data_IF_674447807686
#
_entry.id   IF_674447807686
#
_cell.length_a   1.000
_cell.length_b   1.000
_cell.length_c   1.000
_cell.angle_alpha   90.00
_cell.angle_beta   90.00
_cell.angle_gamma   90.00
#
_symmetry.space_group_name_H-M   'P 1'
#
loop_
_entity.id
_entity.type
_entity.pdbx_description
1 polymer ?
#
# COMPACT_ATOMS: atom_id res chain seq x y z
N UNK A 1 -0.48 23.83 -27.84
CA UNK A 1 -0.35 25.58 -27.00
C UNK A 1 -0.62 24.81 -26.20
N UNK A 2 0.73 24.84 -25.11
CA UNK A 2 0.89 24.59 -23.63
C UNK A 2 0.65 25.76 -22.90
N UNK A 3 -0.41 25.74 -22.14
CA UNK A 3 -0.69 26.74 -21.02
C UNK A 3 0.07 26.09 -19.60
N UNK A 4 1.70 26.87 -19.54
CA UNK A 4 2.21 26.78 -18.07
C UNK A 4 1.53 27.58 -17.12
N UNK A 5 0.46 27.57 -16.37
CA UNK A 5 -0.16 28.02 -15.26
C UNK A 5 0.60 28.21 -14.02
N UNK A 6 1.85 29.46 -14.12
CA UNK A 6 2.23 29.68 -13.31
C UNK A 6 1.56 30.20 -11.40
N UNK A 7 1.95 29.10 -10.70
CA UNK A 7 1.26 29.19 -9.54
C UNK A 7 2.20 30.37 -8.92
N UNK A 8 1.75 31.40 -8.76
CA UNK A 8 1.99 32.29 -7.38
C UNK A 8 2.04 32.35 -5.98
N UNK A 9 2.92 31.27 -5.27
CA UNK A 9 2.44 31.12 -4.11
C UNK A 9 2.29 32.05 -2.99
N UNK A 10 1.65 33.62 -3.55
CA UNK A 10 1.49 34.37 -2.82
C UNK A 10 0.00 34.89 -1.95
N UNK A 11 -0.83 33.77 -2.11
CA UNK A 11 -2.18 33.86 -1.54
C UNK A 11 -2.65 33.12 -0.15
N UNK A 12 -1.48 32.11 0.25
CA UNK A 12 -2.09 30.98 1.30
C UNK A 12 -1.64 31.34 2.89
N UNK A 13 -0.79 32.72 2.83
CA UNK A 13 0.29 32.37 3.72
C UNK A 13 -0.52 33.24 5.06
N UNK A 14 -1.76 33.89 4.53
CA UNK A 14 -2.29 34.69 5.60
C UNK A 14 -3.02 34.01 6.60
N UNK A 15 -3.66 32.41 5.89
CA UNK A 15 -4.89 32.10 7.33
C UNK A 15 -4.26 30.43 7.62
N UNK A 16 -3.13 30.55 7.71
CA UNK A 16 -2.32 29.63 8.75
C UNK A 16 -2.04 30.23 10.12
N UNK A 17 -2.78 29.96 10.93
CA UNK A 17 -2.52 30.68 12.05
C UNK A 17 -1.45 29.70 12.83
N UNK A 18 -0.08 30.47 13.12
CA UNK A 18 0.81 29.73 13.74
C UNK A 18 0.20 29.11 15.12
N UNK A 19 0.73 27.42 15.21
CA UNK A 19 0.24 26.74 16.83
C UNK A 19 0.74 27.85 17.94
N UNK A 20 -0.50 27.46 19.16
CA UNK A 20 -0.36 28.34 19.81
C UNK A 20 1.40 29.27 20.73
N UNK A 21 2.03 30.32 20.50
CA UNK A 21 2.84 30.60 21.08
C UNK A 21 3.74 30.24 22.10
N UNK A 22 3.14 29.32 22.84
CA UNK A 22 3.45 29.41 24.51
C UNK A 22 4.60 27.70 24.34
N UNK A 23 4.05 26.68 23.55
CA UNK A 23 5.27 25.39 23.49
C UNK A 23 6.22 25.45 22.74
N UNK A 24 6.34 26.36 21.62
CA UNK A 24 7.16 26.21 20.62
C UNK A 24 8.28 27.15 21.25
N UNK A 25 7.57 28.34 22.02
CA UNK A 25 8.97 29.25 22.97
C UNK A 25 9.39 28.52 24.03
N UNK A 26 8.74 27.06 24.61
CA UNK A 26 9.17 26.46 25.73
C UNK A 26 10.48 25.68 24.90
N UNK A 27 9.91 25.05 23.65
CA UNK A 27 11.68 23.94 23.64
C UNK A 27 12.60 24.87 22.65
N UNK A 28 12.26 26.41 22.46
CA UNK A 28 12.92 27.38 22.04
C UNK A 28 14.16 27.22 23.06
N UNK A 29 13.22 27.70 23.82
CA UNK A 29 14.32 28.22 25.19
C UNK A 29 15.22 27.13 25.87
N UNK A 30 14.76 25.69 25.64
CA UNK A 30 15.34 24.38 26.39
C UNK A 30 16.45 24.25 24.98
N UNK A 31 16.10 25.02 24.30
CA UNK A 31 17.96 24.94 23.21
C UNK A 31 18.68 25.27 23.02
N UNK A 32 18.04 26.95 23.81
CA UNK A 32 19.12 27.72 24.10
C UNK A 32 19.98 27.82 25.24
N UNK A 33 19.19 27.19 26.53
CA UNK A 33 19.85 27.45 27.50
C UNK A 33 20.28 25.99 28.24
N UNK A 34 19.71 25.37 27.94
CA UNK A 34 20.16 23.73 28.16
C UNK A 34 19.97 22.70 27.25
N UNK A 35 21.15 22.91 26.38
CA UNK A 35 21.93 22.48 25.54
C UNK A 35 21.88 20.83 25.65
N UNK A 36 22.43 20.33 26.52
CA UNK A 36 22.63 19.06 26.93
C UNK A 36 21.77 18.76 27.01
N UNK A 37 20.58 19.20 27.73
CA UNK A 37 19.40 18.09 28.48
C UNK A 37 18.42 18.33 27.04
N UNK A 38 18.50 18.94 26.41
CA UNK A 38 18.17 19.22 24.95
C UNK A 38 18.10 18.04 24.19
N UNK A 39 19.65 17.99 23.81
CA UNK A 39 20.17 16.74 23.45
C UNK A 39 20.07 15.75 23.65
N UNK A 40 20.11 15.43 25.03
CA UNK A 40 20.22 13.82 25.86
C UNK A 40 18.99 13.42 26.16
N UNK A 41 17.79 14.42 26.64
CA UNK A 41 16.52 13.67 26.98
C UNK A 41 15.76 14.14 26.01
N UNK A 42 15.89 14.97 24.78
CA UNK A 42 14.91 15.43 23.97
C UNK A 42 15.32 14.52 22.78
N UNK A 43 16.11 15.29 22.41
CA UNK A 43 16.58 14.72 20.99
C UNK A 43 16.99 13.20 20.65
N UNK A 44 17.89 13.20 21.41
CA UNK A 44 18.40 11.76 21.77
C UNK A 44 16.82 10.61 21.42
N UNK A 45 15.92 10.65 21.83
CA UNK A 45 14.41 10.28 22.56
C UNK A 45 13.78 10.12 21.41
N UNK A 46 13.65 11.46 20.37
CA UNK A 46 12.69 11.02 18.76
C UNK A 46 13.44 10.66 18.06
N UNK A 47 12.55 9.64 17.17
CA UNK A 47 12.60 9.16 15.86
C UNK A 47 13.53 10.27 15.34
N UNK A 48 14.25 9.45 14.14
CA UNK A 48 14.82 10.76 12.88
C UNK A 48 14.03 11.65 12.33
N UNK A 49 12.71 10.94 12.18
CA UNK A 49 11.42 11.45 11.61
C UNK A 49 11.34 12.79 12.64
N UNK A 50 10.94 12.76 13.70
CA UNK A 50 10.42 13.82 14.79
C UNK A 50 11.65 14.90 14.39
N UNK A 51 12.70 14.52 14.48
CA UNK A 51 13.88 15.69 14.73
C UNK A 51 14.06 16.08 13.15
N UNK A 52 13.92 15.72 11.79
CA UNK A 52 13.58 15.94 10.62
C UNK A 52 12.50 16.83 11.02
N UNK A 53 11.33 17.10 11.30
CA UNK A 53 10.06 17.46 11.40
C UNK A 53 10.51 19.09 12.32
N UNK A 54 11.29 19.04 13.85
CA UNK A 54 11.61 19.93 14.71
C UNK A 54 12.35 20.51 14.22
N UNK A 55 13.31 20.34 13.13
CA UNK A 55 14.48 21.14 12.30
C UNK A 55 13.68 21.64 11.62
N UNK A 56 12.29 21.84 11.08
CA UNK A 56 11.87 22.80 10.33
C UNK A 56 10.89 23.63 10.96
N UNK A 57 10.42 23.45 12.45
CA UNK A 57 9.65 24.21 13.38
C UNK A 57 9.85 25.98 13.21
N UNK A 58 11.52 25.56 13.51
CA UNK A 58 12.29 27.40 13.85
C UNK A 58 13.70 27.08 13.38
N UNK A 59 14.34 28.13 13.05
CA UNK A 59 15.75 28.21 12.91
C UNK A 59 16.55 27.79 14.34
N UNK A 60 16.07 28.05 15.27
CA UNK A 60 16.67 27.79 16.45
C UNK A 60 17.10 25.99 16.93
N UNK A 61 15.93 25.87 16.47
CA UNK A 61 15.33 24.05 16.92
C UNK A 61 16.21 23.67 15.77
N UNK A 62 16.42 24.22 14.21
CA UNK A 62 16.97 23.42 13.27
C UNK A 62 18.91 23.51 13.86
N UNK A 63 19.33 24.32 13.95
CA UNK A 63 20.54 24.67 14.60
C UNK A 63 20.81 23.60 15.56
N UNK A 64 20.06 23.49 16.99
CA UNK A 64 20.21 22.25 17.67
C UNK A 64 20.17 21.27 17.13
N UNK A 65 19.32 20.52 16.78
CA UNK A 65 19.28 19.55 15.92
C UNK A 65 20.50 19.34 14.81
N UNK A 66 20.90 20.21 14.09
CA UNK A 66 22.33 20.05 13.17
C UNK A 66 23.24 19.73 14.51
N UNK A 67 23.25 20.21 15.14
CA UNK A 67 24.59 20.60 16.25
C UNK A 67 24.76 19.40 17.15
N UNK A 68 23.57 18.66 17.40
CA UNK A 68 23.45 17.45 18.57
C UNK A 68 24.68 16.49 17.87
N UNK A 69 24.88 16.33 16.74
CA UNK A 69 24.89 14.62 15.91
C UNK A 69 24.61 14.00 16.15
N UNK A 70 23.76 14.09 15.97
CA UNK A 70 22.52 12.99 16.02
C UNK A 70 21.88 12.63 14.13
N UNK A 71 21.65 12.04 14.22
CA UNK A 71 20.69 11.87 12.29
C UNK A 71 19.77 12.67 12.33
N UNK A 72 19.65 13.55 11.62
CA UNK A 72 18.53 14.25 11.15
C UNK A 72 18.32 14.13 10.41
N UNK A 73 19.39 14.50 9.43
CA UNK A 73 19.13 14.17 7.60
C UNK A 73 20.16 13.44 7.20
N UNK A 74 19.88 12.34 6.23
CA UNK A 74 20.71 11.71 5.68
C UNK A 74 21.50 12.22 4.56
N UNK A 75 23.29 12.12 4.65
CA UNK A 75 23.85 12.93 3.87
C UNK A 75 23.13 13.13 2.42
N UNK A 76 23.92 13.77 1.83
CA UNK A 76 23.26 14.99 0.75
C UNK A 76 22.97 13.97 -0.78
N UNK A 77 23.50 12.75 -0.26
CA UNK A 77 23.59 11.88 -1.69
C UNK A 77 22.37 10.91 -1.47
N UNK A 78 21.54 10.88 -0.16
CA UNK A 78 20.50 9.93 -0.03
C UNK A 78 19.13 10.89 -0.19
N UNK A 79 19.11 12.15 -0.73
CA UNK A 79 17.94 12.91 -0.69
C UNK A 79 16.66 12.37 -1.63
N UNK A 80 16.58 11.66 -2.61
CA UNK A 80 15.82 10.68 -2.83
C UNK A 80 15.12 9.32 -2.10
N UNK A 81 16.34 8.96 -0.78
CA UNK A 81 15.19 8.00 -0.06
C UNK A 81 14.76 8.28 1.38
N UNK A 82 14.85 10.02 1.68
CA UNK A 82 14.72 10.27 2.65
C UNK A 82 13.29 11.24 2.69
N UNK A 83 13.18 11.40 1.60
CA UNK A 83 11.74 11.96 1.30
C UNK A 83 10.85 10.89 0.74
N UNK A 84 11.15 9.69 0.57
CA UNK A 84 10.52 8.53 0.30
C UNK A 84 9.74 7.88 1.96
N UNK A 85 10.28 7.99 2.95
CA UNK A 85 10.24 7.55 4.46
C UNK A 85 9.82 8.63 4.91
N UNK A 86 10.13 9.95 5.01
CA UNK A 86 9.61 11.44 5.44
C UNK A 86 8.28 11.48 5.22
N UNK A 87 7.81 11.56 3.23
CA UNK A 87 6.79 11.67 3.12
C UNK A 87 5.58 10.98 3.86
N UNK A 88 5.90 9.28 3.67
CA UNK A 88 5.04 8.28 4.33
C UNK A 88 4.72 8.36 5.76
N UNK A 89 5.97 9.09 6.69
CA UNK A 89 5.41 8.90 7.92
C UNK A 89 4.70 10.69 8.44
N UNK A 90 5.05 11.18 7.53
CA UNK A 90 3.77 12.64 7.51
C UNK A 90 2.50 12.52 7.15
N UNK A 91 2.34 11.34 5.37
CA UNK A 91 1.02 11.12 5.03
C UNK A 91 0.09 10.12 6.02
N UNK A 92 0.69 9.68 7.08
CA UNK A 92 0.16 8.76 8.44
C UNK A 92 -0.44 9.62 9.49
N UNK A 93 0.56 11.20 9.10
CA UNK A 93 -0.26 12.44 10.52
C UNK A 93 -1.35 13.15 10.19
N UNK A 94 -1.83 14.02 11.31
CA UNK A 94 -2.64 14.70 11.08
C UNK A 94 -3.01 16.30 9.56
N UNK A 95 -3.55 16.33 9.25
CA UNK A 95 -3.35 16.86 8.24
C UNK A 95 -3.00 18.86 8.16
N UNK A 96 -2.97 18.69 9.24
CA UNK A 96 -2.64 20.43 9.94
C UNK A 96 -0.46 20.30 9.95
N UNK A 97 -0.35 18.90 10.19
CA UNK A 97 1.07 19.02 10.29
C UNK A 97 1.31 18.83 8.62
N UNK A 98 0.70 18.31 7.99
CA UNK A 98 1.42 18.11 6.36
C UNK A 98 0.91 19.36 5.98
N UNK A 99 -0.01 20.50 6.07
CA UNK A 99 -0.18 22.10 5.91
C UNK A 99 0.77 22.51 6.46
N UNK A 100 1.72 22.65 7.42
CA UNK A 100 2.65 23.39 7.86
C UNK A 100 4.03 22.89 7.36
N UNK A 101 4.18 21.37 6.78
CA UNK A 101 5.29 21.27 6.74
C UNK A 101 5.65 22.09 4.89
N UNK A 102 4.23 21.89 4.08
CA UNK A 102 4.17 22.67 3.03
C UNK A 102 4.39 24.07 3.32
N UNK A 103 3.89 25.05 4.54
CA UNK A 103 4.16 26.36 4.17
C UNK A 103 5.72 26.99 4.19
N UNK A 104 6.09 25.51 5.07
CA UNK A 104 7.49 26.02 5.01
C UNK A 104 8.76 25.50 3.48
N UNK A 105 7.61 25.51 2.80
CA UNK A 105 8.93 24.91 1.37
C UNK A 105 9.05 23.71 1.39
N UNK A 106 8.03 22.69 2.26
CA UNK A 106 8.50 21.12 1.84
C UNK A 106 7.71 20.99 0.54
N UNK A 107 8.45 20.77 -0.30
CA UNK A 107 8.08 20.33 -2.11
C UNK A 107 7.34 18.70 -1.93
N UNK A 108 6.09 18.89 -0.99
CA UNK A 108 5.19 17.90 -0.44
C UNK A 108 3.84 17.91 -1.87
N UNK A 109 3.82 18.96 -2.35
CA UNK A 109 2.61 19.18 -3.44
C UNK A 109 3.02 18.43 -4.77
N UNK A 110 3.30 17.44 -5.04
CA UNK A 110 3.82 16.51 -6.24
C UNK A 110 2.74 15.42 -6.19
N UNK A 111 3.03 14.38 -7.31
CA UNK A 111 1.62 13.18 -7.46
C UNK A 111 2.33 12.25 -6.88
N UNK A 112 3.06 12.05 -6.19
CA UNK A 112 3.08 10.90 -4.94
C UNK A 112 1.87 11.00 -3.63
N UNK A 113 2.22 12.52 -3.43
CA UNK A 113 1.16 13.05 -1.87
C UNK A 113 -0.02 12.10 -1.69
N UNK A 114 -0.76 12.73 -3.15
CA UNK A 114 -2.21 11.32 -2.71
C UNK A 114 -1.99 9.72 -2.52
N UNK A 115 -0.66 9.41 -3.95
CA UNK A 115 -0.61 8.37 -3.87
C UNK A 115 -0.37 7.24 -2.06
N UNK A 116 0.71 8.38 -1.30
CA UNK A 116 0.56 8.34 0.12
C UNK A 116 -0.09 8.47 0.83
N UNK A 117 -1.18 9.49 0.75
CA UNK A 117 -2.26 9.29 1.67
C UNK A 117 -3.18 8.45 1.50
N UNK A 118 -3.20 7.49 -0.02
CA UNK A 118 -4.18 6.69 -0.56
C UNK A 118 -4.11 5.30 0.33
N UNK A 119 -2.14 5.11 0.47
CA UNK A 119 -1.53 4.12 1.07
C UNK A 119 -1.83 3.73 2.27
N UNK A 120 -1.82 4.96 3.12
CA UNK A 120 -2.46 5.01 4.27
C UNK A 120 -3.68 5.17 5.01
N UNK A 121 -4.71 5.51 4.12
CA UNK A 121 -5.62 5.53 4.06
C UNK A 121 -6.25 7.09 5.13
N UNK A 122 -5.19 7.88 4.70
CA UNK A 122 -5.98 8.99 5.51
C UNK A 122 -6.30 10.11 4.59
N UNK A 123 -8.05 10.07 4.73
CA UNK A 123 -8.58 10.76 3.74
C UNK A 123 -8.55 12.10 3.38
N UNK A 124 -8.04 12.83 4.63
CA UNK A 124 -7.90 14.33 5.03
C UNK A 124 -6.94 14.54 4.52
N UNK A 125 -5.80 14.10 4.34
CA UNK A 125 -4.38 14.77 3.79
C UNK A 125 -4.83 14.23 2.23
N UNK A 126 -5.63 13.29 1.72
CA UNK A 126 -6.03 13.35 0.48
C UNK A 126 -6.29 13.92 -0.11
N UNK A 127 -7.59 14.59 0.20
CA UNK A 127 -8.42 15.80 0.11
C UNK A 127 -8.05 16.96 -0.03
N UNK A 128 -7.31 17.25 0.95
CA UNK A 128 -5.97 18.58 1.41
C UNK A 128 -5.68 18.36 -0.21
N UNK A 129 -4.84 17.18 -0.47
CA UNK A 129 -3.57 17.46 -1.47
C UNK A 129 -4.43 17.76 -3.00
N UNK A 130 -5.76 17.17 -3.13
CA UNK A 130 -6.23 17.14 -4.55
C UNK A 130 -6.64 18.74 -4.16
N UNK A 131 -7.27 19.31 -3.19
CA UNK A 131 -8.07 20.71 -3.43
C UNK A 131 -6.49 22.04 -3.80
N UNK A 132 -5.33 21.31 -2.98
CA UNK A 132 -4.18 21.83 -3.27
C UNK A 132 -3.66 21.64 -4.94
N UNK A 133 -4.12 21.32 -6.10
CA UNK A 133 -3.89 21.04 -7.31
C UNK A 133 -3.03 19.82 -7.45
N UNK A 134 -2.29 18.84 -6.66
CA UNK A 134 -1.81 17.45 -6.74
C UNK A 134 -2.77 16.58 -7.97
N UNK A 135 -1.99 16.03 -8.84
CA UNK A 135 -2.18 15.47 -9.88
C UNK A 135 -2.30 13.93 -9.48
N UNK A 136 -3.29 13.55 -9.69
CA UNK A 136 -4.13 11.85 -9.82
C UNK A 136 -2.72 11.17 -10.32
N UNK A 137 -1.74 10.61 -9.68
CA UNK A 137 -1.24 9.21 -10.53
C UNK A 137 -2.11 7.61 -10.83
N UNK A 138 -1.70 7.24 -11.31
CA UNK A 138 -2.22 5.46 -11.92
C UNK A 138 -2.19 5.03 -10.32
N UNK A 139 -1.60 4.89 -9.52
CA UNK A 139 -1.13 4.59 -8.53
C UNK A 139 -1.81 4.98 -6.67
N UNK A 140 -2.64 6.19 -7.20
CA UNK A 140 -3.36 6.40 -6.12
C UNK A 140 -4.89 5.68 -5.83
N UNK A 141 -5.54 5.38 -7.07
CA UNK A 141 -6.61 4.55 -6.55
C UNK A 141 -6.22 3.19 -6.68
N UNK A 142 -4.72 2.06 -7.00
CA UNK A 142 -4.32 1.15 -6.38
C UNK A 142 -4.13 1.17 -5.30
N UNK A 143 -3.47 1.92 -4.81
CA UNK A 143 -3.21 1.85 -3.37
C UNK A 143 -4.16 1.99 -2.18
N UNK A 144 -5.13 2.87 -2.62
CA UNK A 144 -6.42 2.79 -1.97
C UNK A 144 -7.22 1.46 -1.68
N UNK A 145 -7.38 0.98 -3.24
CA UNK A 145 -7.72 -0.22 -3.74
C UNK A 145 -7.17 -1.23 -2.74
N UNK A 146 -6.06 -1.18 -2.73
CA UNK A 146 -5.73 -2.64 -2.18
C UNK A 146 -5.80 -2.47 -0.60
N UNK A 147 -5.56 -1.09 -0.24
CA UNK A 147 -5.77 -1.39 1.53
C UNK A 147 -6.99 -2.40 2.21
N UNK A 148 -6.44 -2.62 3.38
CA UNK A 148 -7.23 -3.43 4.40
C UNK A 148 -8.20 -2.75 5.52
N UNK A 149 -8.32 -1.43 5.69
CA UNK A 149 -9.32 -0.65 6.36
C UNK A 149 -10.31 0.39 5.83
N UNK A 150 -11.62 0.31 6.43
CA UNK A 150 -12.79 1.05 6.00
C UNK A 150 -12.13 2.72 5.41
N UNK A 151 -10.84 2.98 6.12
CA UNK A 151 -10.35 4.33 5.90
C UNK A 151 -10.06 4.26 4.08
N UNK A 152 -9.15 3.00 3.61
CA UNK A 152 -8.93 3.14 2.59
C UNK A 152 -10.39 2.75 1.69
N UNK A 153 -10.90 1.89 1.50
CA UNK A 153 -12.38 2.42 1.04
C UNK A 153 -13.03 3.94 0.87
N UNK A 154 -13.27 4.49 1.72
CA UNK A 154 -13.20 6.07 1.69
C UNK A 154 -12.17 7.13 0.89
N UNK A 155 -10.93 6.50 1.05
CA UNK A 155 -9.97 7.19 -0.03
C UNK A 155 -10.44 6.69 -1.75
N UNK A 156 -10.72 5.34 -1.83
CA UNK A 156 -11.09 5.29 -3.16
C UNK A 156 -11.95 5.63 -3.52
N UNK A 157 -13.34 5.87 -2.96
CA UNK A 157 -14.40 6.26 -3.65
C UNK A 157 -14.07 7.78 -3.53
N UNK A 158 -13.49 8.69 -2.56
CA UNK A 158 -13.34 9.87 -2.81
C UNK A 158 -11.79 10.09 -3.96
N UNK A 159 -10.98 9.19 -4.54
CA UNK A 159 -10.53 9.57 -5.48
C UNK A 159 -10.87 9.04 -6.81
N UNK A 160 -11.60 8.31 -6.99
CA UNK A 160 -12.61 8.22 -8.21
C UNK A 160 -13.54 8.99 -8.50
N UNK A 161 -14.29 9.44 -7.41
CA UNK A 161 -15.73 10.26 -7.89
C UNK A 161 -14.89 11.79 -7.76
N UNK A 162 -13.88 11.99 -7.86
CA UNK A 162 -12.74 13.04 -8.39
C UNK A 162 -11.59 13.10 -9.85
N UNK A 163 -12.37 12.02 -10.65
CA UNK A 163 -11.47 11.61 -11.97
C UNK A 163 -10.06 11.25 -12.05
N UNK A 164 -10.22 10.33 -10.59
CA UNK A 164 -8.77 9.47 -10.72
C UNK A 164 -9.73 8.03 -11.54
N UNK A 165 -8.98 7.64 -12.44
CA UNK A 165 -9.40 6.12 -13.13
C UNK A 165 -8.76 5.03 -12.60
N UNK A 166 -9.27 4.33 -13.20
CA UNK A 166 -9.16 2.63 -12.72
C UNK A 166 -8.26 2.26 -13.94
N UNK A 167 -7.22 1.47 -12.95
CA UNK A 167 -6.38 0.80 -13.98
C UNK A 167 -6.54 -0.59 -14.23
N UNK A 168 -6.39 -1.25 -14.91
CA UNK A 168 -6.66 -2.98 -15.18
C UNK A 168 -6.16 -3.77 -14.24
N UNK A 169 -4.96 -3.19 -13.44
CA UNK A 169 -4.91 -3.56 -12.44
C UNK A 169 -5.38 -3.34 -11.52
N UNK A 170 -5.86 -2.75 -11.36
CA UNK A 170 -6.09 -2.44 -9.52
C UNK A 170 -7.15 -3.50 -8.79
N UNK A 171 -7.93 -3.98 -9.86
CA UNK A 171 -9.11 -4.95 -9.45
C UNK A 171 -7.94 -6.03 -9.25
N UNK A 172 -7.55 -6.54 -10.21
CA UNK A 172 -6.67 -7.97 -9.70
C UNK A 172 -5.48 -7.76 -8.79
N UNK A 173 -4.85 -6.71 -8.10
CA UNK A 173 -3.92 -6.56 -6.96
C UNK A 173 -5.02 -6.42 -5.55
N UNK A 174 -5.82 -5.91 -6.08
CA UNK A 174 -6.96 -5.55 -4.77
C UNK A 174 -7.68 -7.03 -3.92
N UNK A 175 -7.52 -7.69 -5.21
CA UNK A 175 -8.32 -8.76 -4.66
C UNK A 175 -7.42 -10.04 -4.27
N UNK A 176 -5.95 -9.68 -3.94
CA UNK A 176 -5.51 -10.23 -2.89
C UNK A 176 -5.22 -10.20 -1.67
N UNK A 177 -5.68 -8.65 -1.64
CA UNK A 177 -5.33 -8.14 0.06
C UNK A 177 -6.28 -7.36 0.30
N UNK A 178 -7.16 -6.54 -0.38
CA UNK A 178 -8.52 -6.03 -0.07
C UNK A 178 -9.98 -6.32 0.62
N UNK A 179 -10.40 -6.45 1.28
CA UNK A 179 -12.09 -6.92 1.73
C UNK A 179 -13.26 -6.69 0.77
N UNK A 180 -13.92 -7.71 0.82
CA UNK A 180 -15.38 -8.25 0.15
C UNK A 180 -15.72 -6.71 -0.62
N UNK A 181 -16.05 -6.08 0.57
CA UNK A 181 -16.84 -4.34 0.24
C UNK A 181 -15.86 -3.57 -0.85
N UNK A 182 -14.68 -3.99 -1.30
CA UNK A 182 -13.78 -2.83 -1.84
C UNK A 182 -14.03 -3.69 -2.92
N UNK A 183 -13.54 -4.66 -3.13
CA UNK A 183 -13.89 -5.84 -4.20
C UNK A 183 -15.49 -5.60 -5.12
N UNK A 184 -16.42 -5.36 -4.72
CA UNK A 184 -17.74 -5.17 -4.63
C UNK A 184 -18.16 -3.77 -5.26
N UNK A 185 -17.23 -2.34 -4.66
CA UNK A 185 -17.27 -1.16 -5.12
C UNK A 185 -16.69 -1.43 -6.23
N UNK A 186 -15.50 -1.66 -6.72
CA UNK A 186 -14.77 -2.05 -7.79
C UNK A 186 -15.32 -2.60 -8.78
N UNK A 187 -16.16 -3.50 -8.71
CA UNK A 187 -17.13 -4.09 -9.60
C UNK A 187 -18.32 -3.30 -10.17
N UNK A 188 -19.10 -2.65 -9.07
CA UNK A 188 -20.09 -1.77 -9.25
C UNK A 188 -19.50 -0.55 -9.94
N UNK A 189 -18.69 0.03 -9.82
CA UNK A 189 -18.12 1.03 -10.79
C UNK A 189 -17.43 0.90 -11.90
N UNK A 190 -17.43 -0.45 -12.32
CA UNK A 190 -17.13 -0.51 -13.51
C UNK A 190 -15.97 -0.72 -13.58
N UNK A 191 -14.93 -1.37 -12.75
CA UNK A 191 -13.07 -0.82 -12.70
C UNK A 191 -13.30 -2.32 -13.90
N UNK A 192 -12.12 -2.24 -15.03
CA UNK A 192 -12.06 -3.07 -15.64
C UNK A 192 -11.11 -3.80 -15.04
N UNK A 193 -11.46 -5.34 -15.37
CA UNK A 193 -10.84 -6.93 -15.10
C UNK A 193 -10.99 -8.00 -16.36
N UNK A 194 -10.07 -8.69 -15.97
CA UNK A 194 -9.78 -9.92 -16.62
C UNK A 194 -9.91 -11.08 -15.69
N UNK A 195 -9.08 -12.27 -16.06
CA UNK A 195 -8.71 -13.19 -15.14
C UNK A 195 -7.89 -13.30 -14.61
N UNK A 196 -7.04 -12.54 -14.53
CA UNK A 196 -6.26 -12.30 -13.56
C UNK A 196 -6.35 -11.65 -11.92
N UNK A 197 -7.90 -11.38 -12.02
CA UNK A 197 -8.89 -11.59 -10.78
C UNK A 197 -8.61 -12.75 -10.02
N UNK A 198 -8.96 -14.00 -10.85
CA UNK A 198 -8.91 -14.86 -9.96
C UNK A 198 -7.85 -15.44 -9.85
N UNK A 199 -7.23 -15.59 -10.82
CA UNK A 199 -5.35 -16.41 -10.36
C UNK A 199 -4.97 -15.61 -9.05
N UNK A 200 -4.98 -14.41 -9.23
CA UNK A 200 -4.48 -13.30 -8.14
C UNK A 200 -5.34 -13.70 -6.78
N UNK A 201 -6.53 -13.94 -6.85
CA UNK A 201 -7.19 -14.05 -5.42
C UNK A 201 -6.65 -15.97 -5.18
N UNK A 202 -6.90 -16.69 -6.77
CA UNK A 202 -6.55 -17.79 -5.97
C UNK A 202 -5.01 -18.42 -5.38
N UNK A 203 -3.93 -17.42 -5.66
CA UNK A 203 -2.82 -17.45 -5.73
C UNK A 203 -2.27 -17.07 -4.01
N UNK A 204 -3.16 -15.84 -3.51
CA UNK A 204 -3.70 -15.82 -2.23
C UNK A 204 -4.11 -16.30 -1.19
N UNK A 205 -4.94 -17.55 -1.74
CA UNK A 205 -6.45 -18.14 -0.82
C UNK A 205 -7.50 -17.98 -0.54
N UNK A 206 -7.97 -16.60 -1.14
CA UNK A 206 -9.26 -15.98 -1.26
C UNK A 206 -10.36 -16.70 -1.59
N UNK A 207 -10.59 -17.65 -0.77
CA UNK A 207 -11.83 -18.35 -1.31
C UNK A 207 -13.23 -17.34 -1.35
N UNK A 208 -13.51 -16.42 -0.35
CA UNK A 208 -13.81 -15.42 -0.42
C UNK A 208 -14.55 -14.72 -2.04
N UNK A 209 -13.15 -14.14 -2.63
CA UNK A 209 -13.12 -13.53 -3.83
C UNK A 209 -13.79 -14.83 -5.08
N UNK A 210 -13.01 -15.36 -5.06
CA UNK A 210 -13.33 -16.79 -6.03
C UNK A 210 -14.97 -17.04 -6.17
N UNK A 211 -15.38 -17.13 -4.44
CA UNK A 211 -16.89 -17.59 -4.42
C UNK A 211 -18.23 -16.14 -4.78
N UNK A 212 -17.43 -14.97 -4.52
CA UNK A 212 -17.79 -13.85 -5.25
C UNK A 212 -17.99 -13.24 -6.44
N UNK A 213 -17.29 -14.22 -7.49
CA UNK A 213 -16.76 -13.55 -8.81
C UNK A 213 -16.63 -14.99 -9.60
N UNK A 214 -17.28 -16.05 -9.47
CA UNK A 214 -17.36 -17.08 -9.99
C UNK A 214 -17.35 -17.35 -11.56
N UNK A 215 -17.42 -16.15 -12.40
CA UNK A 215 -17.67 -16.05 -14.01
C UNK A 215 -15.97 -15.75 -14.08
N UNK A 216 -15.15 -14.98 -13.56
CA UNK A 216 -13.85 -14.80 -13.52
C UNK A 216 -12.87 -15.93 -13.33
N UNK A 217 -13.77 -16.44 -12.40
CA UNK A 217 -12.34 -17.45 -11.87
C UNK A 217 -13.03 -18.88 -13.14
N UNK A 218 -13.90 -18.85 -13.38
CA UNK A 218 -14.34 -20.43 -14.84
C UNK A 218 -13.80 -19.57 -15.94
N UNK A 219 -13.52 -18.63 -16.28
CA UNK A 219 -12.62 -17.77 -17.51
C UNK A 219 -11.29 -17.88 -17.55
N UNK A 220 -10.80 -18.14 -16.25
CA UNK A 220 -8.92 -18.16 -15.92
C UNK A 220 -8.90 -19.90 -15.63
N UNK A 221 -9.89 -20.34 -15.59
CA UNK A 221 -9.52 -22.43 -15.48
C UNK A 221 -8.40 -22.29 -15.11
N UNK A 222 -7.81 -22.75 -16.05
CA UNK A 222 -5.88 -23.73 -15.76
C UNK A 222 -5.34 -22.70 -15.03
N UNK A 223 -5.28 -21.15 -15.18
CA UNK A 223 -4.46 -20.61 -14.27
C UNK A 223 -4.80 -20.50 -12.86
N UNK A 224 -6.01 -20.15 -12.77
CA UNK A 224 -6.57 -20.73 -11.27
C UNK A 224 -6.19 -21.86 -10.79
N UNK A 225 -6.15 -22.57 -10.96
CA UNK A 225 -5.86 -24.12 -10.76
C UNK A 225 -4.63 -24.23 -10.44
N UNK A 226 -4.18 -23.39 -10.90
CA UNK A 226 -2.17 -23.94 -11.35
C UNK A 226 -1.92 -22.68 -10.57
N UNK A 227 -2.61 -21.17 -10.29
CA UNK A 227 -2.19 -20.36 -8.77
C UNK A 227 -2.15 -21.27 -7.47
N UNK A 228 -3.78 -21.83 -7.43
CA UNK A 228 -3.98 -22.43 -5.99
C UNK A 228 -3.42 -23.57 -5.98
N UNK A 229 -2.50 -24.23 -6.44
CA UNK A 229 -1.99 -25.63 -6.36
C UNK A 229 -0.95 -24.99 -6.04
N UNK A 230 0.14 -24.10 -6.86
CA UNK A 230 1.63 -23.52 -7.01
C UNK A 230 1.81 -22.95 -5.24
N UNK A 231 0.79 -21.97 -4.89
CA UNK A 231 0.96 -21.72 -3.49
C UNK A 231 0.42 -21.88 -2.45
N UNK A 232 -0.40 -23.69 -2.17
CA UNK A 232 -1.14 -24.53 -1.62
C UNK A 232 -2.02 -24.14 -0.68
N UNK A 233 -2.94 -23.67 -1.49
CA UNK A 233 -4.30 -23.00 -1.23
C UNK A 233 -5.26 -24.13 -1.58
N UNK A 234 -5.29 -25.31 -0.80
CA UNK A 234 -5.95 -26.01 -1.15
C UNK A 234 -7.57 -25.70 -1.27
N UNK A 235 -8.15 -25.21 -0.14
CA UNK A 235 -9.71 -24.36 -0.53
C UNK A 235 -10.17 -23.90 -1.60
N UNK A 236 -8.95 -23.31 -2.36
CA UNK A 236 -9.21 -22.33 -3.64
C UNK A 236 -8.98 -23.64 -4.77
N UNK A 237 -8.25 -24.80 -4.80
CA UNK A 237 -8.19 -25.77 -5.74
C UNK A 237 -9.49 -26.08 -5.91
N UNK A 238 -9.68 -27.08 -4.72
CA UNK A 238 -11.20 -27.67 -4.02
C UNK A 238 -12.27 -26.88 -5.28
N UNK A 239 -12.21 -25.62 -5.01
CA UNK A 239 -13.41 -25.15 -5.42
C UNK A 239 -13.74 -25.05 -6.62
N UNK A 240 -12.28 -24.74 -7.22
CA UNK A 240 -12.15 -24.42 -9.00
C UNK A 240 -12.33 -25.80 -9.31
N UNK A 241 -11.84 -26.68 -8.89
CA UNK A 241 -12.22 -28.07 -10.07
C UNK A 241 -13.81 -28.71 -9.46
N UNK A 242 -13.86 -28.88 -8.01
CA UNK A 242 -15.17 -28.96 -7.83
C UNK A 242 -16.48 -28.12 -8.11
N UNK A 243 -16.24 -27.30 -8.37
CA UNK A 243 -17.56 -26.56 -8.03
C UNK A 243 -17.56 -25.63 -9.32
N UNK A 244 -16.67 -25.09 -9.98
CA UNK A 244 -16.18 -24.60 -11.25
C UNK A 244 -16.00 -25.36 -12.55
N UNK A 245 -15.62 -26.61 -11.58
CA UNK A 245 -15.70 -27.39 -13.36
C UNK A 245 -14.20 -26.78 -14.33
N UNK A 246 -12.74 -26.31 -13.54
CA UNK A 246 -11.71 -26.05 -13.74
C UNK A 246 -10.92 -26.83 -14.38
N UNK A 247 -9.94 -26.40 -15.63
CA UNK A 247 -9.03 -27.92 -16.05
C UNK A 247 -7.97 -27.69 -14.98
N UNK A 248 -7.34 -28.52 -15.28
CA UNK A 248 -6.13 -28.77 -14.63
C UNK A 248 -5.06 -29.15 -15.39
N UNK A 249 -3.95 -28.45 -15.47
CA UNK A 249 -2.85 -28.77 -15.89
C UNK A 249 -1.42 -29.66 -15.04
N UNK A 250 -0.86 -30.75 -15.59
CA UNK A 250 0.44 -31.46 -15.64
C UNK A 250 0.92 -30.13 -14.81
N UNK A 251 1.32 -29.22 -15.23
CA UNK A 251 2.55 -27.94 -14.11
C UNK A 251 1.01 -27.38 -12.84
N UNK A 252 -0.12 -27.54 -12.57
CA UNK A 252 -0.31 -27.44 -11.18
C UNK A 252 0.27 -28.53 -10.23
N UNK A 253 0.34 -30.14 -10.50
CA UNK A 253 0.97 -31.24 -10.07
C UNK A 253 2.45 -30.91 -9.72
N UNK A 254 3.09 -30.78 -10.60
CA UNK A 254 4.65 -30.54 -10.62
C UNK A 254 4.98 -29.23 -9.88
N UNK A 255 4.27 -28.10 -9.91
CA UNK A 255 4.56 -26.61 -9.07
C UNK A 255 4.48 -27.05 -7.50
N UNK A 256 2.72 -27.74 -7.35
CA UNK A 256 2.68 -27.98 -6.07
C UNK A 256 4.08 -28.99 -5.34
N UNK A 257 4.28 -30.18 -6.20
CA UNK A 257 5.25 -30.92 -5.71
C UNK A 257 6.59 -30.27 -4.89
N UNK A 258 6.99 -29.10 -6.01
CA UNK A 258 8.21 -28.81 -6.55
C UNK A 258 7.82 -27.91 -4.88
N UNK A 259 7.48 -27.10 -4.53
CA UNK A 259 7.02 -26.10 -3.21
C UNK A 259 6.63 -26.79 -2.24
N UNK A 260 6.36 -28.38 -2.54
CA UNK A 260 5.72 -29.04 -1.20
C UNK A 260 4.41 -28.56 -0.78
N UNK A 261 3.85 -28.71 -1.57
CA UNK A 261 2.40 -28.68 -1.23
C UNK A 261 1.79 -29.76 -0.97
N UNK A 262 1.71 -30.88 0.14
CA UNK A 262 1.49 -32.04 0.18
C UNK A 262 0.36 -32.64 0.27
N UNK A 263 -1.02 -30.73 0.85
CA UNK A 263 -2.11 -31.35 0.22
C UNK A 263 -2.58 -31.35 -0.83
N UNK A 264 -2.30 -30.53 -1.53
CA UNK A 264 -2.54 -29.92 -2.95
C UNK A 264 -2.08 -31.23 -3.57
N UNK A 265 -0.86 -31.99 -3.76
CA UNK A 265 -1.03 -32.92 -4.18
C UNK A 265 -1.13 -34.09 -4.28
N UNK A 266 -1.85 -34.27 -2.87
CA UNK A 266 -2.19 -35.74 -2.62
C UNK A 266 -3.61 -35.57 -3.31
N UNK A 267 -4.24 -34.35 -2.82
CA UNK A 267 -5.80 -34.41 -3.69
C UNK A 267 -5.37 -34.22 -5.41
N UNK A 268 -4.60 -33.28 -6.07
CA UNK A 268 -4.29 -33.41 -7.44
C UNK A 268 -4.54 -34.99 -7.88
N UNK A 269 -3.63 -35.89 -7.15
CA UNK A 269 -3.12 -37.63 -7.53
C UNK A 269 -4.64 -38.17 -6.90
N UNK A 270 -5.27 -37.94 -5.88
CA UNK A 270 -6.71 -38.52 -6.45
C UNK A 270 -7.79 -38.27 -7.07
N UNK A 271 -7.63 -36.70 -7.69
CA UNK A 271 -8.92 -36.22 -8.92
C UNK A 271 -8.09 -37.19 -9.47
N UNK A 272 -6.87 -37.88 -10.19
CA UNK A 272 -6.45 -37.85 -11.43
C UNK A 272 -6.20 -37.05 -12.27
N UNK A 273 -5.70 -36.07 -12.05
CA UNK A 273 -5.31 -34.88 -13.02
C UNK A 273 -3.92 -35.62 -13.88
N UNK A 274 -3.98 -34.50 -14.67
CA UNK A 274 -2.63 -34.98 -16.16
C UNK A 274 -1.28 -34.96 -15.14
N UNK A 275 -0.42 -35.98 -15.08
CA UNK A 275 0.94 -36.42 -14.96
C UNK A 275 0.43 -37.16 -13.39
N UNK A 276 -0.51 -37.41 -12.78
CA UNK A 276 -0.61 -38.10 -11.52
C UNK A 276 -0.23 -39.45 -11.25
N UNK A 277 0.23 -40.04 -12.46
CA UNK A 277 1.18 -41.34 -12.31
C UNK A 277 2.70 -41.38 -11.98
N UNK A 278 3.31 -40.44 -12.46
CA UNK A 278 4.44 -39.84 -12.37
C UNK A 278 4.51 -39.73 -10.52
N UNK A 279 3.67 -39.57 -9.83
CA UNK A 279 3.72 -39.00 -8.37
C UNK A 279 2.58 -39.65 -7.57
N UNK A 280 2.03 -40.58 -8.22
CA UNK A 280 1.26 -41.56 -7.19
C UNK A 280 2.40 -42.96 -6.37
N UNK A 281 3.26 -43.41 -7.07
CA UNK A 281 4.16 -44.82 -5.68
C UNK A 281 5.21 -43.31 -4.92
N UNK A 282 5.24 -42.04 -5.21
CA UNK A 282 5.83 -41.01 -4.01
C UNK A 282 4.77 -40.59 -2.88
N UNK A 283 3.83 -40.10 -3.53
CA UNK A 283 2.85 -39.86 -2.99
C UNK A 283 1.80 -40.65 -1.97
N UNK A 284 2.19 -42.13 -2.35
CA UNK A 284 0.99 -43.10 -1.71
C UNK A 284 1.19 -43.39 -0.14
N UNK A 285 0.27 -43.70 0.83
CA UNK A 285 0.45 -43.67 2.26
C UNK A 285 1.62 -44.90 2.42
N UNK A 286 2.87 -44.52 3.21
CA UNK A 286 4.05 -45.34 3.50
C UNK A 286 5.18 -44.67 2.57
N UNK A 287 5.25 -43.86 2.19
CA UNK A 287 6.13 -42.84 1.28
C UNK A 287 6.78 -42.29 2.14
N UNK A 288 8.18 -41.78 2.15
CA UNK A 288 9.29 -40.98 2.86
C UNK A 288 9.08 -39.64 2.91
N UNK A 289 7.67 -39.39 1.64
CA UNK A 289 7.53 -37.98 1.31
C UNK A 289 5.89 -37.60 2.33
N UNK A 290 5.52 -38.75 3.14
CA UNK A 290 3.88 -38.30 3.65
C UNK A 290 4.61 -37.50 4.90
#
# INVERSE_FOLDING_TARGET
>A
MSSTASFSSSGWASSLEAPPHSTLSLLERLSEHHKCVFREEVLARLSVKDRFLLARVSSELRAACLTSGLPVVGDGRRRVTMFRDGTHSIACGPVHVFQYCVAQGCPFLNPHTPELAALVGNLKVLTWAHEMGCPWNRLTCLRAACGTTPSHLTCLVYAHTHGCAFDARVFADAAATAPITTLKYLFDEGCPYDESLAESAAAHGRLDVLETFPSTAKSGGIAVTSAAASHGHLPCLKFAVERLECDVDERALSTAAAWGHKECVRYLVAARCPGWDAYDEAWSPGSPQW
#
